data_IF_235154378949
#
_entry.id   IF_235154378949
#
_cell.length_a   1.000
_cell.length_b   1.000
_cell.length_c   1.000
_cell.angle_alpha   90.00
_cell.angle_beta   90.00
_cell.angle_gamma   90.00
#
_symmetry.space_group_name_H-M   'P 1'
#
loop_
_entity.id
_entity.type
_entity.pdbx_description
1 polymer ?
#
# COMPACT_ATOMS: atom_id res chain seq x y z
N UNK A 1 45.79 34.65 -8.26
CA UNK A 1 45.57 34.40 -6.84
C UNK A 1 46.93 34.08 -5.71
N UNK A 2 47.24 35.12 -4.80
CA UNK A 2 48.48 34.72 -4.33
C UNK A 2 48.57 33.20 -3.67
N UNK A 3 49.36 32.48 -3.69
CA UNK A 3 49.66 31.20 -2.98
C UNK A 3 50.47 31.84 -1.35
N UNK A 4 50.06 31.26 -0.58
CA UNK A 4 50.43 31.37 1.07
C UNK A 4 50.98 29.95 1.54
N UNK A 5 52.28 29.41 2.18
CA UNK A 5 52.61 28.29 2.38
C UNK A 5 52.37 28.39 3.94
N UNK A 6 51.33 27.58 4.60
CA UNK A 6 50.83 26.88 5.84
C UNK A 6 52.43 26.82 6.70
N UNK A 7 52.59 28.28 7.30
CA UNK A 7 53.77 28.13 8.64
C UNK A 7 52.94 27.91 9.70
N UNK A 8 53.44 26.50 10.46
CA UNK A 8 53.19 25.93 11.60
C UNK A 8 53.82 26.90 12.13
N UNK A 9 52.84 27.56 13.37
CA UNK A 9 53.36 28.84 14.46
C UNK A 9 53.69 28.09 15.36
N UNK A 10 55.38 28.39 16.69
CA UNK A 10 55.38 27.41 17.69
C UNK A 10 54.66 26.88 18.30
N UNK A 11 53.07 27.66 18.93
CA UNK A 11 52.21 27.48 19.85
C UNK A 11 51.09 26.25 18.98
N UNK A 12 51.55 25.52 18.09
CA UNK A 12 50.57 24.33 17.08
C UNK A 12 49.38 25.08 16.92
N UNK A 13 48.62 26.34 16.94
CA UNK A 13 47.69 26.72 16.30
C UNK A 13 47.90 27.50 14.81
N UNK A 14 47.07 26.83 13.73
CA UNK A 14 47.18 27.38 12.47
C UNK A 14 46.41 28.66 12.14
N UNK A 15 47.51 29.58 12.16
CA UNK A 15 46.83 31.04 11.67
C UNK A 15 46.37 31.32 10.33
N UNK A 16 45.51 30.91 9.90
CA UNK A 16 45.30 31.29 8.35
C UNK A 16 44.82 32.58 8.13
N UNK A 17 45.48 33.44 6.97
CA UNK A 17 44.33 34.70 7.24
C UNK A 17 43.99 35.04 5.88
N UNK A 18 43.59 34.13 5.40
CA UNK A 18 42.82 33.67 4.29
C UNK A 18 41.96 32.21 3.79
N UNK A 19 40.58 32.84 3.68
CA UNK A 19 39.76 31.81 3.66
C UNK A 19 39.58 30.42 2.93
N UNK A 20 40.77 30.63 1.68
CA UNK A 20 40.58 29.81 0.44
C UNK A 20 41.48 28.40 0.68
N UNK A 21 41.19 27.45 0.61
CA UNK A 21 42.01 26.62 0.39
C UNK A 21 42.31 25.72 -1.28
N UNK A 22 43.46 25.88 -1.32
CA UNK A 22 43.63 25.35 -2.80
C UNK A 22 43.40 23.88 -2.62
N UNK A 23 42.38 23.34 -3.74
CA UNK A 23 42.26 21.64 -3.58
C UNK A 23 43.16 21.19 -4.89
N UNK A 24 44.03 20.74 -4.50
CA UNK A 24 44.93 19.94 -5.85
C UNK A 24 44.59 18.87 -6.15
N UNK A 25 43.52 17.96 -5.66
CA UNK A 25 42.90 16.98 -6.15
C UNK A 25 41.45 17.24 -5.97
N UNK A 26 40.87 16.86 -6.48
CA UNK A 26 39.05 17.06 -6.83
C UNK A 26 38.65 15.29 -6.05
N UNK A 27 39.62 15.03 -6.90
CA UNK A 27 39.15 13.21 -6.60
C UNK A 27 39.37 13.04 -5.40
N UNK A 28 40.44 12.96 -4.57
CA UNK A 28 40.35 12.81 -3.42
C UNK A 28 40.04 13.70 -2.37
N UNK A 29 39.46 14.78 -2.20
CA UNK A 29 38.40 15.56 -1.81
C UNK A 29 37.17 14.85 -1.13
N UNK A 30 36.24 14.54 -2.40
CA UNK A 30 35.33 13.57 -2.59
C UNK A 30 35.32 12.10 -2.58
N UNK A 31 36.26 11.39 -2.22
CA UNK A 31 36.49 10.31 -1.99
C UNK A 31 36.14 9.27 -1.13
N UNK A 32 35.93 9.97 0.30
CA UNK A 32 35.18 9.58 1.49
C UNK A 32 33.73 9.73 1.36
N UNK A 33 33.02 10.34 0.19
CA UNK A 33 31.55 10.98 0.66
C UNK A 33 31.02 9.41 -0.09
N UNK A 34 31.68 8.31 -0.18
CA UNK A 34 30.85 7.34 -0.48
C UNK A 34 31.54 6.09 -0.33
N UNK A 35 30.65 4.69 0.18
CA UNK A 35 31.32 3.64 0.68
C UNK A 35 32.33 2.53 -0.80
N UNK A 36 32.09 3.40 -2.00
CA UNK A 36 32.86 2.91 -2.87
C UNK A 36 34.49 3.07 -2.97
N UNK A 37 35.21 1.95 -3.07
CA UNK A 37 37.03 2.09 -2.90
C UNK A 37 37.68 2.52 -4.26
N UNK A 38 36.83 2.21 -5.26
CA UNK A 38 37.72 2.55 -6.76
C UNK A 38 37.87 3.85 -6.97
N UNK A 39 38.40 4.15 -8.17
CA UNK A 39 38.98 5.79 -8.88
C UNK A 39 37.39 6.11 -9.01
N UNK A 40 37.26 7.91 -8.73
CA UNK A 40 35.85 7.93 -9.24
C UNK A 40 36.58 9.68 -10.14
N UNK A 41 35.25 9.70 -10.71
CA UNK A 41 35.13 10.59 -11.89
C UNK A 41 33.98 11.74 -11.49
N UNK A 42 34.53 12.56 -10.99
CA UNK A 42 33.55 14.09 -10.82
C UNK A 42 33.95 14.82 -11.49
N UNK A 43 32.40 15.18 -11.98
CA UNK A 43 31.83 16.79 -12.53
C UNK A 43 32.56 17.80 -12.23
N UNK A 44 33.67 18.71 -12.76
CA UNK A 44 34.01 19.79 -12.30
C UNK A 44 32.83 21.12 -12.18
N UNK A 45 31.49 20.96 -12.80
CA UNK A 45 30.34 21.89 -13.07
C UNK A 45 28.94 21.82 -11.84
N UNK A 46 28.90 20.43 -12.06
CA UNK A 46 27.70 20.17 -11.18
C UNK A 46 28.08 19.41 -9.66
N UNK A 47 29.60 18.89 -9.63
CA UNK A 47 30.01 18.45 -8.39
C UNK A 47 29.46 17.34 -8.16
N UNK A 48 28.89 16.27 -8.57
CA UNK A 48 28.62 14.86 -8.87
C UNK A 48 29.27 13.98 -9.28
N UNK A 49 30.03 13.05 -8.93
CA UNK A 49 30.62 11.79 -9.10
C UNK A 49 30.05 10.47 -9.54
N UNK A 50 30.91 10.16 -10.77
CA UNK A 50 30.45 8.84 -11.02
C UNK A 50 31.90 7.32 -10.80
N UNK A 51 31.21 6.24 -10.77
CA UNK A 51 31.47 5.22 -10.38
C UNK A 51 32.71 4.70 -11.57
N UNK A 52 32.36 5.24 -12.94
CA UNK A 52 33.53 4.53 -14.21
C UNK A 52 33.33 6.37 -15.46
N UNK A 53 34.17 6.10 -15.72
CA UNK A 53 34.63 6.64 -16.96
C UNK A 53 33.40 6.97 -17.67
N UNK A 54 32.92 5.87 -18.55
CA UNK A 54 31.71 6.05 -18.96
C UNK A 54 30.51 6.30 -18.66
N UNK A 55 30.36 6.48 -17.69
CA UNK A 55 28.69 6.79 -16.69
C UNK A 55 29.48 8.22 -16.73
N UNK A 56 30.60 8.99 -16.38
CA UNK A 56 31.07 10.24 -16.02
C UNK A 56 31.05 10.86 -17.91
N UNK A 57 31.16 10.34 -18.75
CA UNK A 57 31.32 10.86 -20.32
C UNK A 57 29.72 10.84 -20.47
N UNK A 58 28.64 10.02 -20.38
CA UNK A 58 27.63 10.01 -20.55
C UNK A 58 26.73 11.07 -20.06
N UNK A 59 27.16 11.82 -18.44
CA UNK A 59 26.55 12.86 -17.87
C UNK A 59 27.24 13.76 -19.00
N UNK A 60 29.01 13.94 -18.67
CA UNK A 60 29.39 15.08 -19.42
C UNK A 60 29.18 15.50 -20.65
N UNK A 61 27.98 15.18 -21.26
CA UNK A 61 27.77 15.54 -22.59
C UNK A 61 26.58 16.22 -22.47
N UNK A 62 25.45 15.66 -21.16
CA UNK A 62 24.37 16.61 -20.57
C UNK A 62 24.67 17.93 -19.75
N UNK A 63 25.97 17.42 -18.93
CA UNK A 63 25.93 18.62 -18.19
C UNK A 63 26.41 20.14 -18.90
N UNK A 64 27.25 19.96 -20.21
CA UNK A 64 27.94 21.03 -20.94
C UNK A 64 26.58 21.74 -21.30
N UNK A 65 25.41 21.12 -21.83
CA UNK A 65 24.49 21.61 -22.55
C UNK A 65 23.71 22.54 -21.71
N UNK A 66 24.25 23.09 -20.58
CA UNK A 66 23.37 24.39 -20.12
C UNK A 66 22.71 25.30 -20.06
N UNK A 67 22.23 25.49 -20.68
CA UNK A 67 21.03 27.02 -20.72
C UNK A 67 19.52 26.52 -20.29
N UNK A 68 18.80 25.65 -19.95
CA UNK A 68 17.72 24.83 -19.38
C UNK A 68 17.91 23.82 -18.93
N UNK A 69 17.08 23.66 -18.39
CA UNK A 69 16.88 22.13 -16.95
C UNK A 69 16.91 21.15 -17.42
N UNK A 70 18.31 20.15 -17.15
CA UNK A 70 17.71 19.27 -17.85
C UNK A 70 17.57 17.90 -16.79
N UNK A 71 15.99 17.97 -16.99
CA UNK A 71 15.07 16.57 -16.93
C UNK A 71 15.59 15.81 -18.26
N UNK A 72 16.07 14.45 -18.03
CA UNK A 72 16.37 13.67 -18.94
C UNK A 72 15.03 12.96 -19.80
N UNK A 73 14.45 13.56 -20.44
CA UNK A 73 13.15 13.60 -21.69
C UNK A 73 13.53 12.10 -22.47
N UNK A 74 13.47 10.98 -22.06
CA UNK A 74 13.32 10.04 -22.91
C UNK A 74 12.07 9.41 -23.52
N UNK A 75 11.84 9.96 -24.41
CA UNK A 75 10.61 9.72 -25.19
C UNK A 75 10.45 8.58 -25.48
N UNK A 76 9.39 8.07 -26.31
CA UNK A 76 8.93 6.78 -27.15
C UNK A 76 9.87 6.77 -28.44
N UNK A 77 10.35 5.86 -28.71
CA UNK A 77 11.48 5.83 -30.25
C UNK A 77 10.50 5.28 -31.01
N UNK A 78 9.83 6.42 -31.83
CA UNK A 78 8.92 5.34 -33.24
C UNK A 78 9.55 4.57 -33.69
N UNK A 79 8.54 3.22 -33.32
CA UNK A 79 8.38 1.94 -34.14
C UNK A 79 9.52 0.88 -33.10
N UNK A 80 9.87 1.52 -31.75
CA UNK A 80 10.53 0.72 -30.79
C UNK A 80 9.96 0.69 -29.59
N UNK A 81 9.11 1.70 -28.88
CA UNK A 81 9.03 1.51 -27.58
C UNK A 81 7.64 2.52 -27.81
N UNK A 82 6.78 2.77 -28.93
CA UNK A 82 5.49 3.56 -29.20
C UNK A 82 4.56 3.56 -28.34
N UNK A 83 4.70 2.31 -27.25
CA UNK A 83 3.57 2.03 -26.59
C UNK A 83 4.13 1.55 -24.89
N UNK A 84 3.52 1.93 -24.41
CA UNK A 84 4.30 1.37 -22.62
C UNK A 84 2.81 0.51 -22.75
N UNK A 85 3.51 -0.67 -21.93
CA UNK A 85 2.77 -1.69 -21.61
C UNK A 85 2.44 -1.79 -20.19
N UNK A 86 1.83 -2.14 -19.23
CA UNK A 86 1.25 -2.26 -17.54
C UNK A 86 1.95 -3.67 -17.83
N UNK A 87 3.16 -3.64 -16.93
CA UNK A 87 4.34 -4.59 -16.66
C UNK A 87 3.72 -5.40 -15.59
N UNK A 88 3.07 -5.14 -14.47
CA UNK A 88 2.61 -5.57 -13.46
C UNK A 88 0.63 -6.05 -13.05
N UNK A 89 0.97 -6.95 -14.37
CA UNK A 89 -0.58 -7.41 -14.30
C UNK A 89 -0.73 -8.26 -12.82
N UNK A 90 -0.14 -8.92 -12.33
CA UNK A 90 -0.58 -9.33 -11.16
C UNK A 90 -1.25 -8.33 -10.12
N UNK A 91 -1.04 -6.79 -10.18
CA UNK A 91 -2.11 -5.92 -9.55
C UNK A 91 -3.41 -5.75 -9.96
N UNK A 92 -4.00 -6.10 -10.92
CA UNK A 92 -5.24 -6.00 -11.39
C UNK A 92 -5.97 -6.83 -11.32
N UNK A 93 -5.61 -7.95 -10.21
CA UNK A 93 -6.44 -8.78 -9.50
C UNK A 93 -6.97 -8.00 -8.04
N UNK A 94 -8.20 -8.48 -7.98
CA UNK A 94 -8.81 -7.71 -6.99
C UNK A 94 -8.61 -7.89 -5.60
N UNK A 95 -8.26 -7.56 -4.61
CA UNK A 95 -8.23 -7.93 -2.90
C UNK A 95 -9.37 -8.69 -2.67
N UNK A 96 -8.94 -9.88 -1.98
CA UNK A 96 -10.59 -10.81 -1.73
C UNK A 96 -11.02 -10.01 -0.36
N UNK A 97 -10.16 -9.41 0.51
CA UNK A 97 -10.46 -8.83 1.34
C UNK A 97 -9.85 -7.08 1.57
N UNK A 98 -10.44 -6.22 2.13
CA UNK A 98 -9.99 -4.89 2.33
C UNK A 98 -10.18 -4.78 4.40
N UNK A 99 -9.15 -4.50 5.14
CA UNK A 99 -9.24 -3.78 6.24
C UNK A 99 -9.63 -1.99 6.25
N UNK A 100 -10.39 -1.56 7.00
CA UNK A 100 -10.88 -0.21 6.90
C UNK A 100 -10.85 -0.18 8.47
N UNK A 101 -9.87 0.81 8.74
CA UNK A 101 -9.20 1.40 9.93
C UNK A 101 -9.63 2.96 9.83
N UNK A 102 -9.55 3.42 11.36
CA UNK A 102 -9.88 4.71 11.70
C UNK A 102 -8.93 5.03 13.49
N UNK A 103 -8.44 5.78 13.56
CA UNK A 103 -7.85 6.37 14.73
C UNK A 103 -8.25 7.37 15.24
N UNK A 104 -8.94 7.37 16.87
CA UNK A 104 -9.45 8.88 17.30
C UNK A 104 -8.24 9.56 18.54
N UNK A 105 -7.67 10.46 18.25
CA UNK A 105 -6.00 10.95 19.03
C UNK A 105 -6.78 11.85 19.94
N UNK A 106 -6.43 12.21 21.56
CA UNK A 106 -6.28 13.23 22.18
C UNK A 106 -5.62 14.07 21.89
N UNK A 107 -5.69 15.78 22.18
CA UNK A 107 -4.62 16.85 21.94
C UNK A 107 -4.07 17.45 23.08
N UNK A 108 -3.33 17.04 23.36
CA UNK A 108 -2.52 17.22 25.11
C UNK A 108 -2.08 18.54 24.30
N UNK A 109 -2.03 19.83 24.96
CA UNK A 109 -1.62 20.88 24.84
C UNK A 109 -0.09 20.83 26.18
N UNK A 110 0.75 21.15 24.92
CA UNK A 110 2.24 20.95 26.27
C UNK A 110 3.13 22.52 25.84
N UNK A 111 2.99 23.28 24.86
CA UNK A 111 3.82 24.67 24.36
C UNK A 111 5.33 24.51 25.28
N UNK A 112 5.98 22.98 24.20
CA UNK A 112 7.28 22.67 24.75
C UNK A 112 8.17 23.24 24.05
N UNK A 113 9.59 23.69 24.23
CA UNK A 113 10.75 23.73 23.12
C UNK A 113 11.40 22.84 22.67
N UNK A 114 11.31 22.72 21.35
CA UNK A 114 11.14 21.39 20.36
C UNK A 114 13.16 21.83 19.80
N UNK A 115 13.78 21.90 19.99
CA UNK A 115 15.18 22.57 19.38
C UNK A 115 15.14 23.40 18.76
N UNK A 116 16.04 24.72 19.28
CA UNK A 116 16.36 25.92 18.14
C UNK A 116 14.81 26.55 18.67
N UNK A 117 14.92 27.08 17.73
CA UNK A 117 13.38 27.81 17.82
C UNK A 117 12.04 26.82 17.82
N UNK A 118 11.91 26.02 17.48
CA UNK A 118 10.43 25.23 17.16
C UNK A 118 9.77 25.11 18.73
N UNK A 119 8.84 25.32 18.42
CA UNK A 119 8.02 24.49 19.84
C UNK A 119 7.05 23.64 19.14
N UNK A 120 6.89 22.71 20.35
CA UNK A 120 5.67 21.55 20.34
C UNK A 120 4.33 22.30 21.09
N UNK A 121 3.62 22.67 20.33
CA UNK A 121 1.90 23.00 20.71
C UNK A 121 1.24 22.24 21.53
N UNK A 122 0.87 20.98 20.98
CA UNK A 122 0.30 19.53 21.14
C UNK A 122 1.30 18.22 20.90
N UNK A 123 0.30 17.47 22.05
CA UNK A 123 1.05 16.39 22.06
C UNK A 123 -0.18 15.51 21.59
N UNK A 124 -0.46 14.30 20.66
CA UNK A 124 -0.96 13.74 20.09
C UNK A 124 -0.95 12.22 20.12
N UNK A 125 -1.96 11.57 21.50
CA UNK A 125 -1.92 10.18 21.74
C UNK A 125 -3.10 9.65 21.31
N UNK A 126 -2.71 8.35 20.42
CA UNK A 126 -4.15 7.38 19.96
C UNK A 126 -4.87 6.80 21.29
N UNK A 127 -6.63 6.80 21.32
CA UNK A 127 -7.03 6.97 22.82
C UNK A 127 -8.11 5.57 22.03
N UNK A 128 -8.51 5.92 20.86
CA UNK A 128 -9.44 4.63 20.29
C UNK A 128 -9.06 4.07 18.83
N UNK A 129 -9.69 3.09 18.67
CA UNK A 129 -9.59 3.28 17.04
C UNK A 129 -10.98 1.98 16.63
N UNK A 130 -10.96 2.73 15.46
CA UNK A 130 -12.54 1.47 14.92
C UNK A 130 -11.72 0.61 13.84
N UNK A 131 -11.79 -0.31 13.94
CA UNK A 131 -11.64 -1.57 11.99
C UNK A 131 -12.75 -2.20 12.08
N UNK A 132 -13.16 -2.09 10.35
CA UNK A 132 -13.92 -3.31 9.76
C UNK A 132 -13.24 -4.19 8.82
N UNK A 133 -13.81 -4.97 8.34
CA UNK A 133 -13.15 -6.16 7.43
C UNK A 133 -14.27 -6.25 6.35
N UNK A 134 -13.70 -6.04 4.91
CA UNK A 134 -14.86 -5.93 3.76
C UNK A 134 -14.26 -7.11 3.06
N UNK A 135 -15.30 -8.11 2.83
CA UNK A 135 -14.95 -9.24 1.58
C UNK A 135 -15.60 -8.48 0.74
N UNK A 136 -14.42 -8.52 -0.51
CA UNK A 136 -14.97 -7.94 -1.67
C UNK A 136 -15.89 -9.19 -2.82
N UNK A 137 -15.39 -10.54 -2.25
CA UNK A 137 -15.95 -11.19 -3.32
C UNK A 137 -17.75 -11.41 -2.89
N UNK A 138 -17.80 -11.58 -1.61
CA UNK A 138 -19.07 -11.76 -0.68
C UNK A 138 -19.76 -10.61 -0.30
N UNK A 139 -19.12 -9.53 -0.37
CA UNK A 139 -19.89 -8.18 0.28
C UNK A 139 -20.05 -8.46 2.03
N UNK A 140 -19.91 -9.57 2.59
CA UNK A 140 -19.75 -9.95 3.80
C UNK A 140 -18.72 -8.85 4.76
N UNK A 141 -19.27 -8.17 5.54
CA UNK A 141 -18.36 -7.63 6.40
C UNK A 141 -18.28 -7.96 7.87
N UNK A 142 -17.35 -7.96 8.55
CA UNK A 142 -16.86 -8.19 10.07
C UNK A 142 -16.11 -7.12 10.15
N UNK A 143 -16.97 -7.09 12.43
CA UNK A 143 -16.97 -6.06 12.34
C UNK A 143 -18.13 -4.70 12.40
N UNK A 144 -18.49 -3.80 13.04
CA UNK A 144 -17.24 -2.90 13.54
C UNK A 144 -16.76 -3.45 15.08
N UNK A 145 -15.01 -3.38 14.60
CA UNK A 145 -14.49 -3.60 16.17
C UNK A 145 -14.34 -2.64 16.91
N UNK A 146 -14.34 -2.04 17.92
CA UNK A 146 -14.05 -0.97 18.42
C UNK A 146 -13.17 -1.16 19.58
N UNK A 147 -12.27 -0.33 19.72
CA UNK A 147 -11.49 -0.50 20.88
C UNK A 147 -10.92 1.43 21.70
N UNK A 148 -11.39 1.41 22.79
CA UNK A 148 -10.55 2.60 23.50
C UNK A 148 -10.05 2.49 24.74
N UNK A 149 -9.27 3.02 24.94
CA UNK A 149 -7.96 2.48 26.06
C UNK A 149 -6.61 3.23 25.86
N UNK A 150 -5.63 3.46 26.60
CA UNK A 150 -4.40 4.15 26.59
C UNK A 150 -3.42 4.30 25.91
N UNK A 151 -3.61 2.56 25.57
CA UNK A 151 -2.40 1.64 24.23
C UNK A 151 -2.91 1.44 23.37
N UNK A 152 -4.38 1.93 22.42
CA UNK A 152 -4.70 2.30 20.83
C UNK A 152 -3.57 1.59 20.32
N UNK A 153 -2.71 2.27 19.89
CA UNK A 153 -1.68 1.90 19.00
C UNK A 153 -1.36 0.34 18.73
N UNK A 154 -0.79 -0.05 20.20
CA UNK A 154 -0.44 -1.57 20.70
C UNK A 154 -1.21 -2.23 20.05
N UNK A 155 -2.85 -1.89 21.23
CA UNK A 155 -4.01 -2.91 21.23
C UNK A 155 -4.30 -3.24 19.61
N UNK A 156 -4.39 -2.13 18.09
CA UNK A 156 -4.33 -2.26 17.12
C UNK A 156 -3.67 -3.33 16.25
N UNK A 157 -2.53 -3.21 16.69
CA UNK A 157 -1.23 -3.65 15.71
C UNK A 157 -1.88 -5.68 16.22
N UNK A 158 -1.94 -5.65 17.44
CA UNK A 158 -2.40 -7.05 17.93
C UNK A 158 -3.24 -7.46 17.36
N UNK A 159 -4.21 -6.66 17.18
CA UNK A 159 -5.43 -6.79 16.85
C UNK A 159 -5.63 -7.15 15.32
N UNK A 160 -5.03 -6.22 14.58
CA UNK A 160 -4.95 -6.37 13.24
C UNK A 160 -3.76 -7.95 12.68
N UNK A 161 -2.82 -8.21 13.55
CA UNK A 161 -2.32 -9.59 13.41
C UNK A 161 -3.19 -10.69 13.60
N UNK A 162 -3.88 -10.52 14.59
CA UNK A 162 -4.95 -11.65 15.15
C UNK A 162 -5.83 -12.20 13.78
N UNK A 163 -6.10 -11.29 13.49
CA UNK A 163 -7.20 -10.91 12.46
C UNK A 163 -7.06 -11.24 11.03
N UNK A 164 -5.79 -11.10 10.59
CA UNK A 164 -4.74 -11.52 9.35
C UNK A 164 -4.77 -13.29 9.64
N UNK A 165 -4.64 -13.70 11.02
CA UNK A 165 -4.78 -15.22 11.20
C UNK A 165 -5.83 -15.75 11.13
N UNK A 166 -6.75 -15.22 11.76
CA UNK A 166 -8.54 -15.30 10.82
C UNK A 166 -8.57 -15.39 9.45
N UNK A 167 -8.84 -13.77 8.93
CA UNK A 167 -8.47 -13.95 7.42
C UNK A 167 -7.72 -15.53 6.70
N UNK A 168 -6.51 -15.48 7.25
CA UNK A 168 -5.85 -16.83 6.14
C UNK A 168 -6.47 -18.13 6.75
N UNK A 169 -7.08 -18.11 7.53
CA UNK A 169 -7.73 -19.15 8.05
C UNK A 169 -9.33 -19.93 7.20
N UNK A 170 -9.65 -18.63 6.87
CA UNK A 170 -10.93 -18.86 5.77
C UNK A 170 -10.44 -19.05 4.24
N UNK A 171 -9.08 -18.43 3.74
CA UNK A 171 -8.49 -18.60 2.81
C UNK A 171 -8.16 -19.71 2.15
N UNK A 172 -7.70 -20.71 3.96
CA UNK A 172 -7.00 -21.78 3.42
C UNK A 172 -8.15 -22.28 3.48
N UNK A 173 -9.52 -22.63 3.58
CA UNK A 173 -10.64 -23.68 3.31
C UNK A 173 -10.73 -23.52 1.44
N UNK A 174 -10.22 -24.50 1.26
CA UNK A 174 -11.00 -25.23 -0.55
C UNK A 174 -11.96 -24.94 -0.70
N UNK A 175 -12.46 -24.29 -1.05
CA UNK A 175 -13.83 -24.28 -1.55
C UNK A 175 -14.19 -24.87 -3.34
N UNK A 176 -15.33 -25.20 -3.36
CA UNK A 176 -15.47 -26.07 -5.07
C UNK A 176 -16.31 -25.05 -5.86
N UNK A 177 -15.39 -24.84 -6.73
CA UNK A 177 -15.49 -23.52 -7.60
C UNK A 177 -16.94 -23.45 -8.23
N UNK A 178 -17.62 -22.60 -7.72
CA UNK A 178 -19.15 -22.05 -8.49
C UNK A 178 -18.86 -22.05 -9.93
N UNK A 179 -18.81 -22.79 -10.86
CA UNK A 179 -19.11 -22.58 -11.70
C UNK A 179 -20.66 -22.43 -12.36
N UNK A 180 -21.00 -21.14 -13.15
CA UNK A 180 -22.57 -20.95 -14.07
C UNK A 180 -22.33 -21.41 -15.57
N UNK A 181 -23.71 -21.47 -15.84
CA UNK A 181 -23.42 -22.05 -17.04
C UNK A 181 -22.91 -20.78 -18.45
N UNK A 182 -22.92 -19.51 -17.82
CA UNK A 182 -22.80 -18.14 -18.08
C UNK A 182 -20.81 -18.21 -18.19
N UNK A 183 -20.43 -18.57 -16.59
CA UNK A 183 -18.76 -18.87 -16.97
C UNK A 183 -18.07 -19.48 -17.52
N UNK A 184 -19.17 -20.93 -17.76
CA UNK A 184 -18.57 -22.03 -18.80
C UNK A 184 -18.06 -21.56 -20.14
N UNK A 185 -19.46 -20.76 -20.43
CA UNK A 185 -19.56 -20.22 -21.69
C UNK A 185 -17.86 -19.15 -21.84
N UNK A 186 -18.29 -17.90 -21.18
CA UNK A 186 -17.61 -16.67 -21.18
C UNK A 186 -15.66 -17.65 -21.13
N UNK A 187 -15.66 -19.27 -20.30
CA UNK A 187 -14.42 -19.72 -20.57
C UNK A 187 -14.15 -20.25 -21.72
N UNK A 188 -15.01 -20.94 -22.54
CA UNK A 188 -14.30 -21.67 -23.74
C UNK A 188 -14.57 -20.63 -24.73
N UNK A 189 -15.31 -19.43 -24.82
CA UNK A 189 -15.18 -18.33 -25.71
C UNK A 189 -13.67 -17.62 -25.67
N UNK A 190 -13.21 -17.56 -24.59
CA UNK A 190 -11.92 -16.64 -23.86
C UNK A 190 -10.83 -16.78 -25.18
N UNK A 191 -10.11 -16.31 -26.16
CA UNK A 191 -9.43 -16.37 -26.98
C UNK A 191 -7.89 -15.78 -26.20
N UNK A 192 -8.12 -14.55 -24.83
CA UNK A 192 -7.04 -14.01 -24.55
C UNK A 192 -7.72 -13.76 -23.18
N UNK A 193 -6.25 -13.46 -22.62
CA UNK A 193 -6.03 -13.27 -21.09
C UNK A 193 -6.57 -12.32 -20.20
N UNK A 194 -7.60 -12.43 -19.62
CA UNK A 194 -8.64 -11.41 -19.00
C UNK A 194 -7.53 -10.51 -17.75
N UNK A 195 -6.66 -10.84 -17.63
CA UNK A 195 -5.64 -10.08 -17.07
C UNK A 195 -4.46 -8.80 -18.15
N UNK A 196 -3.84 -9.84 -18.89
CA UNK A 196 -2.70 -9.19 -19.50
C UNK A 196 -3.11 -8.59 -21.13
N UNK A 197 -4.64 -9.31 -21.28
CA UNK A 197 -5.22 -9.37 -22.84
C UNK A 197 -4.45 -9.75 -23.85
N UNK A 198 -3.01 -10.45 -23.71
CA UNK A 198 -2.61 -11.36 -24.47
C UNK A 198 -3.42 -12.41 -24.85
N UNK A 199 -3.66 -13.15 -26.23
CA UNK A 199 -4.09 -14.00 -26.92
C UNK A 199 -3.47 -15.12 -26.08
N UNK A 200 -4.29 -16.56 -26.21
CA UNK A 200 -3.30 -17.37 -25.56
C UNK A 200 -2.61 -18.07 -26.70
N UNK A 201 -1.06 -18.25 -26.39
CA UNK A 201 -0.54 -18.95 -27.21
C UNK A 201 -0.80 -20.01 -27.03
N UNK A 202 -1.85 -20.76 -27.71
CA UNK A 202 -2.23 -22.13 -27.33
C UNK A 202 -1.57 -22.68 -28.60
N UNK A 203 -0.46 -24.14 -28.69
CA UNK A 203 0.09 -24.02 -30.27
C UNK A 203 -0.76 -25.49 -30.18
N UNK A 204 -2.11 -25.03 -31.25
CA UNK A 204 -3.08 -25.71 -31.76
C UNK A 204 -3.05 -26.72 -31.80
N UNK A 205 -1.76 -26.93 -33.13
CA UNK A 205 -1.29 -28.04 -33.66
C UNK A 205 -0.89 -29.13 -32.72
N UNK A 206 0.08 -28.62 -31.41
CA UNK A 206 0.48 -29.72 -30.46
C UNK A 206 -0.84 -30.38 -29.26
N UNK A 207 -1.72 -29.36 -29.09
CA UNK A 207 -2.99 -29.55 -28.65
C UNK A 207 -3.52 -30.51 -29.68
N UNK A 208 -3.95 -30.30 -30.85
CA UNK A 208 -4.76 -31.26 -31.44
C UNK A 208 -3.82 -32.87 -31.87
N UNK A 209 -2.82 -32.67 -31.76
CA UNK A 209 -2.08 -34.18 -31.76
C UNK A 209 -2.20 -35.09 -30.80
N UNK A 210 -2.52 -34.30 -29.46
CA UNK A 210 -2.60 -34.84 -28.08
C UNK A 210 -3.64 -35.37 -27.89
N UNK A 211 -5.12 -34.77 -28.37
CA UNK A 211 -6.35 -34.73 -28.49
C UNK A 211 -6.29 -35.90 -29.72
N UNK A 212 -6.15 -36.52 -30.56
CA UNK A 212 -6.13 -37.55 -31.74
C UNK A 212 -5.35 -38.83 -30.89
N UNK A 213 -4.12 -38.47 -30.54
CA UNK A 213 -3.35 -39.41 -30.01
C UNK A 213 -4.59 -39.82 -28.21
N UNK A 214 -5.16 -39.36 -27.55
CA UNK A 214 -6.16 -39.83 -26.16
C UNK A 214 -7.26 -40.54 -27.29
N UNK A 215 -7.46 -39.86 -27.94
CA UNK A 215 -8.94 -40.58 -29.30
C UNK A 215 -8.78 -41.78 -29.21
N UNK A 216 -7.43 -42.11 -29.83
CA UNK A 216 -6.92 -43.35 -30.45
C UNK A 216 -6.69 -44.37 -29.38
N UNK A 217 -5.45 -44.19 -28.34
CA UNK A 217 -5.84 -44.79 -27.19
C UNK A 217 -6.77 -44.94 -26.31
N UNK A 218 -8.13 -44.65 -26.56
CA UNK A 218 -9.68 -44.55 -25.92
C UNK A 218 -9.98 -45.38 -26.52
N UNK A 219 -10.04 -45.54 -28.23
CA UNK A 219 -10.59 -46.98 -28.74
C UNK A 219 -9.65 -47.71 -28.81
N UNK A 220 -8.57 -47.68 -28.38
CA UNK A 220 -7.58 -49.03 -27.97
C UNK A 220 -8.29 -49.71 -26.75
N UNK A 221 -8.46 -49.28 -25.86
CA UNK A 221 -9.03 -48.94 -24.18
C UNK A 221 -10.44 -49.89 -24.50
N UNK A 222 -11.18 -49.24 -25.19
CA UNK A 222 -12.87 -50.07 -25.16
C UNK A 222 -12.45 -51.22 -26.21
N UNK A 223 -11.53 -51.65 -26.95
CA UNK A 223 -11.06 -53.30 -27.23
C UNK A 223 -10.41 -53.65 -26.44
N UNK A 224 -9.82 -53.10 -25.39
CA UNK A 224 -8.97 -54.01 -24.27
C UNK A 224 -10.07 -54.74 -23.09
N UNK A 225 -9.98 -55.96 -22.85
CA UNK A 225 -10.20 -56.75 -21.43
C UNK A 225 -10.45 -55.68 -20.47
N UNK A 226 -11.45 -55.57 -19.54
CA UNK A 226 -10.91 -55.10 -18.12
C UNK A 226 -10.16 -55.46 -17.80
N UNK A 227 -9.91 -54.62 -16.68
CA UNK A 227 -8.82 -55.00 -15.53
C UNK A 227 -7.41 -55.77 -15.96
N UNK A 228 -6.98 -55.68 -16.96
CA UNK A 228 -5.71 -56.73 -17.80
C UNK A 228 -4.31 -55.10 -17.42
N UNK A 229 -3.04 -55.56 -17.49
CA UNK A 229 -2.03 -55.45 -16.99
C UNK A 229 -2.09 -54.21 -17.90
N UNK A 230 -2.30 -54.88 -19.29
CA UNK A 230 -2.72 -53.68 -20.50
C UNK A 230 -4.08 -52.58 -20.22
N UNK A 231 -5.01 -52.30 -19.70
CA UNK A 231 -6.10 -51.59 -19.47
C UNK A 231 -5.45 -50.79 -18.07
N UNK A 232 -4.38 -51.19 -17.39
CA UNK A 232 -4.18 -49.93 -16.34
C UNK A 232 -3.03 -49.69 -16.77
N UNK A 233 -2.00 -49.69 -17.71
CA UNK A 233 -1.41 -49.16 -18.86
C UNK A 233 -2.07 -48.54 -19.14
N UNK A 234 -2.67 -48.86 -20.27
CA UNK A 234 -3.53 -47.46 -21.05
C UNK A 234 -3.74 -46.60 -20.40
N UNK A 235 -5.03 -46.90 -19.50
CA UNK A 235 -5.06 -45.91 -18.40
C UNK A 235 -4.66 -44.66 -17.94
N UNK A 236 -3.08 -45.28 -17.61
CA UNK A 236 -1.92 -44.26 -17.17
C UNK A 236 -1.83 -43.68 -18.20
N UNK A 237 -1.62 -43.78 -19.36
CA UNK A 237 -1.47 -43.52 -20.57
C UNK A 237 -2.10 -42.15 -20.78
N UNK A 238 -3.43 -42.69 -21.02
CA UNK A 238 -4.37 -41.45 -21.19
C UNK A 238 -4.78 -40.56 -19.65
N UNK A 239 -4.17 -40.85 -18.55
CA UNK A 239 -4.55 -39.77 -17.52
C UNK A 239 -3.45 -38.91 -17.78
N UNK A 240 -1.81 -39.22 -17.96
CA UNK A 240 -1.09 -38.49 -18.28
C UNK A 240 -0.86 -37.24 -19.87
N UNK A 241 -1.59 -38.02 -20.72
CA UNK A 241 -2.06 -37.28 -21.85
C UNK A 241 -3.13 -36.26 -21.52
N UNK A 242 -4.43 -36.65 -20.69
CA UNK A 242 -5.01 -35.76 -20.26
C UNK A 242 -4.10 -34.70 -19.82
N UNK A 243 -3.32 -34.95 -18.73
CA UNK A 243 -2.62 -33.87 -17.87
C UNK A 243 -1.89 -33.17 -19.14
N UNK A 244 -0.97 -33.26 -19.49
CA UNK A 244 0.06 -32.50 -21.07
C UNK A 244 -1.52 -31.47 -21.28
N UNK A 245 -2.64 -32.17 -22.19
CA UNK A 245 -3.25 -30.96 -22.44
C UNK A 245 -3.80 -30.36 -21.53
N UNK A 246 -3.87 -30.23 -20.47
CA UNK A 246 -4.22 -29.61 -19.80
C UNK A 246 -3.40 -28.24 -19.05
N UNK A 247 -2.32 -28.57 -18.84
CA UNK A 247 -1.27 -28.44 -18.90
C UNK A 247 -0.70 -27.53 -20.16
N UNK A 248 -0.59 -27.45 -21.01
CA UNK A 248 -0.78 -26.61 -22.36
C UNK A 248 -1.78 -25.73 -23.03
N UNK A 249 -2.94 -25.69 -22.01
CA UNK A 249 -4.21 -25.11 -22.21
C UNK A 249 -4.32 -24.09 -21.14
N UNK A 250 -3.64 -24.71 -20.19
CA UNK A 250 -3.19 -23.66 -18.54
C UNK A 250 -2.07 -23.15 -18.60
N UNK A 251 -1.78 -21.88 -18.89
CA UNK A 251 -1.21 -20.71 -18.25
C UNK A 251 -1.78 -20.38 -16.83
N UNK A 252 -1.05 -21.63 -16.13
CA UNK A 252 -1.53 -21.86 -14.17
C UNK A 252 -0.40 -20.25 -14.19
N UNK A 253 -1.43 -19.57 -13.75
CA UNK A 253 -0.90 -17.67 -12.89
C UNK A 253 -1.18 -18.82 -11.68
N UNK A 254 -0.11 -19.56 -10.60
CA UNK A 254 -0.37 -19.87 -9.66
C UNK A 254 -0.49 -18.68 -8.81
N UNK A 255 -1.60 -18.15 -8.66
CA UNK A 255 -1.87 -16.98 -7.57
C UNK A 255 -2.22 -17.64 -6.70
N UNK A 256 -1.41 -17.72 -5.56
CA UNK A 256 -1.22 -18.26 -4.12
C UNK A 256 -1.88 -17.09 -3.39
N UNK A 257 -3.10 -17.74 -3.04
CA UNK A 257 -4.23 -16.15 -1.72
C UNK A 257 -3.29 -15.98 -0.68
N UNK A 258 -2.26 -16.80 -0.54
CA UNK A 258 -2.02 -16.59 0.88
C UNK A 258 -0.29 -15.25 0.73
N UNK A 259 -0.10 -15.35 -0.71
CA UNK A 259 1.17 -14.28 -1.51
C UNK A 259 0.51 -12.82 -1.20
N UNK A 260 -1.12 -13.20 -1.69
CA UNK A 260 -1.62 -11.62 -2.03
C UNK A 260 -1.78 -10.66 -0.88
N UNK A 261 -0.92 -9.62 -1.03
CA UNK A 261 -0.99 -8.69 -0.62
C UNK A 261 -2.64 -8.34 0.07
N UNK A 262 -2.88 -7.76 1.74
CA UNK A 262 -4.24 -7.77 2.61
C UNK A 262 -4.03 -5.72 2.53
N UNK A 263 -4.85 -5.24 1.75
CA UNK A 263 -5.22 -3.91 2.14
C UNK A 263 -5.37 -3.45 3.52
N UNK A 264 -4.78 -2.54 4.27
CA UNK A 264 -5.55 -1.59 5.34
C UNK A 264 -5.54 -0.16 5.06
N UNK A 265 -6.44 0.46 5.08
CA UNK A 265 -7.17 1.51 4.29
C UNK A 265 -7.39 2.51 5.05
N UNK A 266 -7.37 3.41 5.25
CA UNK A 266 -7.05 4.73 6.57
C UNK A 266 -6.92 5.91 5.50
N UNK A 267 -7.95 7.04 5.54
CA UNK A 267 -8.09 7.82 4.97
C UNK A 267 -6.90 9.10 5.60
N UNK A 268 -6.25 9.92 4.37
CA UNK A 268 -5.24 10.25 4.92
C UNK A 268 -4.15 9.71 5.90
N UNK A 269 -3.92 8.58 5.63
CA UNK A 269 -2.99 7.82 6.01
C UNK A 269 -1.87 8.65 6.01
N UNK A 270 -0.81 8.76 5.31
CA UNK A 270 0.14 9.54 5.07
C UNK A 270 0.72 10.89 5.71
N UNK A 271 -0.08 11.36 6.20
CA UNK A 271 -0.30 12.74 6.53
C UNK A 271 -0.56 12.10 8.21
N UNK A 272 -1.38 11.58 8.69
CA UNK A 272 -1.42 11.48 10.55
C UNK A 272 -1.56 10.05 11.21
N UNK A 273 -2.33 8.87 10.65
CA UNK A 273 -2.34 7.91 11.35
C UNK A 273 -0.60 6.73 10.61
N UNK A 274 -0.28 7.34 10.18
CA UNK A 274 0.58 6.76 9.80
C UNK A 274 1.82 6.54 10.85
N UNK A 275 1.82 8.12 11.63
CA UNK A 275 2.63 8.04 13.02
C UNK A 275 2.36 7.00 14.15
N UNK A 276 1.24 6.97 14.01
CA UNK A 276 -0.12 6.17 15.36
C UNK A 276 0.52 4.59 15.17
N UNK A 277 0.21 4.32 13.31
CA UNK A 277 0.77 2.63 13.79
C UNK A 277 2.48 2.28 13.43
N UNK A 278 2.77 3.50 12.85
CA UNK A 278 4.77 3.82 13.07
C UNK A 278 5.13 3.12 14.48
N UNK A 279 4.53 4.14 15.18
CA UNK A 279 4.38 3.62 16.78
C UNK A 279 4.63 2.07 17.26
N UNK A 280 3.78 1.80 16.99
CA UNK A 280 3.72 0.18 17.42
C UNK A 280 3.91 -0.90 16.60
N UNK A 281 4.04 -0.63 15.34
CA UNK A 281 4.18 -1.74 14.11
C UNK A 281 5.46 -2.45 14.81
N UNK A 282 6.49 -1.82 15.26
CA UNK A 282 7.90 -2.88 15.84
C UNK A 282 7.40 -4.03 16.54
N UNK A 283 5.83 -4.06 17.18
CA UNK A 283 5.47 -5.14 17.89
C UNK A 283 4.78 -5.67 17.15
N UNK A 284 4.27 -6.04 16.14
CA UNK A 284 3.95 -6.72 14.95
C UNK A 284 4.90 -8.20 14.90
N UNK A 285 4.12 -8.97 15.62
CA UNK A 285 4.74 -10.23 14.70
C UNK A 285 5.32 -10.44 13.68
N UNK A 286 4.88 -9.72 12.67
CA UNK A 286 5.39 -9.64 11.05
C UNK A 286 6.80 -8.12 11.14
N UNK A 287 6.83 -8.09 11.96
CA UNK A 287 7.86 -6.76 12.12
C UNK A 287 9.04 -7.13 11.30
N UNK A 288 9.81 -8.26 11.33
CA UNK A 288 10.73 -8.09 10.31
C UNK A 288 10.72 -8.57 8.90
N UNK A 289 9.34 -8.31 8.26
CA UNK A 289 9.16 -8.02 7.13
C UNK A 289 8.61 -6.70 6.72
N UNK A 290 8.91 -5.42 7.44
CA UNK A 290 8.13 -4.10 7.17
C UNK A 290 9.04 -3.57 6.13
N UNK A 291 8.26 -3.19 5.06
CA UNK A 291 8.98 -2.56 3.61
C UNK A 291 7.84 -1.03 3.70
N UNK A 292 8.81 0.05 3.97
CA UNK A 292 8.06 1.16 3.60
C UNK A 292 8.31 2.03 2.44
N UNK A 293 7.26 2.64 1.93
CA UNK A 293 7.69 3.93 0.78
C UNK A 293 7.41 5.05 1.28
N UNK A 294 8.56 5.92 1.77
CA UNK A 294 8.65 6.76 2.62
C UNK A 294 8.92 7.86 1.03
N UNK A 295 7.78 9.10 1.30
CA UNK A 295 7.88 10.26 0.01
C UNK A 295 8.96 11.16 0.91
N UNK A 296 8.84 11.50 2.23
CA UNK A 296 9.61 12.68 3.66
C UNK A 296 9.97 11.47 4.60
N UNK A 297 10.97 12.46 5.50
CA UNK A 297 10.99 11.41 6.72
C UNK A 297 10.20 11.48 7.51
N UNK A 298 8.70 12.41 7.29
CA UNK A 298 7.33 12.14 8.06
C UNK A 298 6.49 11.80 6.99
N UNK A 299 6.90 11.73 5.61
CA UNK A 299 5.37 11.20 5.16
C UNK A 299 5.72 9.62 5.19
N UNK A 300 4.73 8.47 4.84
CA UNK A 300 4.70 7.27 4.04
C UNK A 300 4.02 7.15 3.49
N UNK A 301 3.88 7.03 1.80
CA UNK A 301 3.30 6.69 1.16
C UNK A 301 1.87 5.47 1.07
N UNK A 302 3.32 4.54 1.62
CA UNK A 302 2.85 3.17 1.84
C UNK A 302 3.67 2.14 2.63
N UNK A 303 3.14 1.41 3.36
CA UNK A 303 3.65 0.61 4.44
C UNK A 303 3.22 -0.76 4.05
N UNK A 304 4.27 -1.74 4.16
CA UNK A 304 3.88 -2.98 4.31
C UNK A 304 4.62 -4.19 5.24
N UNK A 305 3.45 -4.76 5.93
CA UNK A 305 4.21 -5.49 7.07
C UNK A 305 3.84 -7.12 7.18
N UNK A 306 5.03 -7.80 6.47
CA UNK A 306 3.99 -9.38 6.23
C UNK A 306 2.93 -8.87 4.87
N UNK A 307 2.30 -9.74 5.27
CA UNK A 307 0.96 -9.92 4.41
C UNK A 307 -0.14 -8.30 4.35
N UNK A 308 0.21 -7.21 5.14
CA UNK A 308 -0.69 -6.29 5.41
C UNK A 308 -0.09 -5.38 4.31
N UNK A 309 -0.79 -4.56 3.75
CA UNK A 309 -0.52 -2.90 2.91
C UNK A 309 -1.14 -2.13 3.43
N UNK A 310 -0.59 -1.50 4.45
CA UNK A 310 -1.35 0.04 4.93
C UNK A 310 -1.26 0.98 3.66
N UNK A 311 -2.49 1.40 3.17
CA UNK A 311 -2.48 2.21 1.76
C UNK A 311 -3.53 3.29 2.22
N UNK A 312 -2.95 4.62 1.78
CA UNK A 312 -3.84 5.98 1.98
C UNK A 312 -5.01 6.06 0.93
N UNK A 313 -6.00 5.86 1.31
CA UNK A 313 -7.45 6.06 0.21
C UNK A 313 -7.20 7.80 -0.05
N UNK A 314 -7.17 8.44 0.45
CA UNK A 314 -7.07 10.14 -0.39
C UNK A 314 -6.03 10.43 -1.35
N UNK A 315 -5.22 9.50 -1.97
CA UNK A 315 -4.39 9.57 -2.81
C UNK A 315 -4.88 8.80 -3.61
N UNK A 316 -6.09 8.40 -3.54
CA UNK A 316 -7.07 7.78 -5.17
C UNK A 316 -8.19 8.66 -4.99
N UNK A 317 -8.97 8.96 -3.42
CA UNK A 317 -9.62 10.26 -3.81
C UNK A 317 -9.66 11.54 -2.98
N UNK A 318 -8.95 11.96 -3.72
CA UNK A 318 -8.57 13.39 -3.17
C UNK A 318 -9.73 14.33 -2.66
N UNK A 319 -10.51 13.97 -1.66
CA UNK A 319 -11.74 14.74 -0.82
C UNK A 319 -12.07 14.58 0.50
N UNK A 320 -12.31 15.07 1.34
CA UNK A 320 -12.86 14.54 2.49
C UNK A 320 -13.91 13.74 2.60
N UNK A 321 -13.67 12.53 4.04
CA UNK A 321 -14.91 11.77 4.07
C UNK A 321 -16.37 12.02 3.95
N UNK A 322 -16.69 13.46 4.32
CA UNK A 322 -17.40 14.27 4.31
C UNK A 322 -18.15 14.40 3.01
N UNK A 323 -17.24 14.83 2.00
CA UNK A 323 -17.50 15.26 0.53
C UNK A 323 -17.79 14.15 -0.27
N UNK A 324 -17.43 13.11 0.48
CA UNK A 324 -17.22 11.59 -0.44
C UNK A 324 -18.56 11.19 0.25
N UNK A 325 -19.20 11.29 1.43
CA UNK A 325 -20.65 10.73 2.41
C UNK A 325 -21.62 11.75 1.11
N UNK A 326 -21.27 12.64 1.38
CA UNK A 326 -22.36 13.62 0.05
C UNK A 326 -22.78 13.26 -0.68
N UNK A 327 -21.54 12.53 -1.64
CA UNK A 327 -21.53 12.59 -3.15
C UNK A 327 -22.32 10.59 -3.41
N UNK A 328 -22.77 9.73 -2.31
CA UNK A 328 -22.85 8.97 -2.21
C UNK A 328 -24.52 9.18 -2.15
N UNK A 329 -24.65 10.28 -1.75
CA UNK A 329 -26.67 10.60 -1.56
C UNK A 329 -26.77 9.46 -0.47
N UNK A 330 -28.30 8.89 -0.79
CA UNK A 330 -29.13 8.01 0.44
C UNK A 330 -28.33 6.89 0.30
N UNK A 331 -27.57 6.35 -0.97
CA UNK A 331 -27.10 4.86 -0.68
C UNK A 331 -26.01 4.68 -0.07
N UNK A 332 -26.49 4.54 1.08
CA UNK A 332 -25.68 3.47 2.13
C UNK A 332 -25.58 1.85 2.70
N UNK A 333 -25.54 1.22 1.98
CA UNK A 333 -25.80 -0.29 1.79
C UNK A 333 -25.51 -0.96 3.17
N UNK A 334 -24.21 -0.56 3.20
CA UNK A 334 -23.37 -1.29 4.21
C UNK A 334 -23.87 -0.85 5.36
N UNK A 335 -23.81 0.61 5.66
CA UNK A 335 -23.51 1.60 6.91
C UNK A 335 -25.66 1.01 7.30
N UNK A 336 -26.16 1.00 6.63
CA UNK A 336 -27.42 0.81 6.32
C UNK A 336 -27.99 -1.02 6.92
N UNK A 337 -27.43 -1.07 6.42
CA UNK A 337 -27.04 -3.11 6.89
C UNK A 337 -27.05 -3.29 8.01
N UNK A 338 -25.67 -2.81 8.63
CA UNK A 338 -25.57 -2.80 9.80
C UNK A 338 -26.24 -2.40 11.10
N UNK A 339 -26.53 -1.06 10.96
CA UNK A 339 -27.40 -0.51 11.87
C UNK A 339 -28.55 -1.23 11.86
N UNK A 340 -29.37 -1.30 11.15
CA UNK A 340 -30.38 -2.05 10.96
C UNK A 340 -31.00 -3.62 11.09
N UNK A 341 -29.30 -4.12 11.47
CA UNK A 341 -29.27 -5.44 11.95
C UNK A 341 -29.25 -5.07 13.63
N UNK A 342 -28.65 -3.92 13.98
CA UNK A 342 -28.86 -3.54 15.13
C UNK A 342 -30.23 -2.92 16.17
N UNK A 343 -31.18 -3.27 15.07
CA UNK A 343 -32.63 -2.25 15.64
C UNK A 343 -32.70 -0.86 15.54
N UNK A 344 -31.74 -0.50 14.63
CA UNK A 344 -31.81 1.25 14.60
C UNK A 344 -32.93 1.44 13.95
N UNK A 345 -34.39 2.69 13.95
CA UNK A 345 -35.11 2.92 13.47
C UNK A 345 -34.71 3.98 12.09
N UNK A 346 -34.92 4.04 11.10
CA UNK A 346 -34.93 4.94 10.18
C UNK A 346 -34.91 6.78 10.44
N UNK A 347 -35.22 7.30 11.66
CA UNK A 347 -34.77 8.21 11.77
C UNK A 347 -33.49 8.46 12.79
N UNK A 348 -33.08 7.31 13.26
CA UNK A 348 -31.64 7.17 14.00
C UNK A 348 -30.53 6.92 12.95
N UNK A 349 -31.27 6.19 11.87
CA UNK A 349 -30.19 6.07 10.67
C UNK A 349 -29.68 7.60 10.23
N UNK A 350 -30.57 8.27 9.48
CA UNK A 350 -30.41 9.89 9.06
C UNK A 350 -29.76 10.95 9.92
N UNK A 351 -29.35 10.30 11.27
CA UNK A 351 -28.82 10.60 12.21
C UNK A 351 -27.04 10.52 11.87
N UNK A 352 -26.53 9.18 11.54
CA UNK A 352 -25.56 8.41 11.19
C UNK A 352 -25.17 8.89 9.98
N UNK A 353 -26.03 9.28 8.79
CA UNK A 353 -25.50 9.73 7.46
C UNK A 353 -24.66 11.33 7.45
N UNK A 354 -25.04 11.42 8.38
CA UNK A 354 -24.35 13.42 8.96
C UNK A 354 -23.01 12.72 9.40
N UNK A 355 -22.12 13.79 8.54
CA UNK A 355 -20.96 14.08 10.11
C UNK A 355 -21.22 14.64 11.29
N UNK A 356 -20.72 13.50 12.01
CA UNK A 356 -20.31 14.15 13.37
C UNK A 356 -19.74 15.23 13.80
N UNK A 357 -20.43 15.49 15.05
CA UNK A 357 -19.42 17.06 15.62
C UNK A 357 -19.05 17.06 16.65
N UNK A 358 -17.56 17.35 16.45
CA UNK A 358 -16.36 16.50 17.66
C UNK A 358 -15.90 17.56 18.10
N UNK A 359 -15.21 17.64 19.34
CA UNK A 359 -15.17 18.75 20.30
C UNK A 359 -13.22 18.73 20.02
N UNK A 360 -12.70 18.54 19.18
CA UNK A 360 -11.19 17.77 19.25
C UNK A 360 -10.23 18.61 20.03
N UNK A 361 -10.30 19.64 20.56
CA UNK A 361 -9.49 20.40 21.31
C UNK A 361 -10.33 20.86 22.88
N UNK A 362 -11.26 20.06 23.04
CA UNK A 362 -11.40 19.68 24.41
C UNK A 362 -11.02 18.33 24.74
N UNK A 363 -11.02 17.40 23.97
CA UNK A 363 -10.83 15.88 24.51
C UNK A 363 -9.27 16.14 24.48
N UNK A 364 -8.64 16.38 25.76
CA UNK A 364 -7.42 16.52 25.67
C UNK A 364 -6.46 15.18 27.08
N UNK A 365 -7.81 14.14 27.10
CA UNK A 365 -7.27 13.70 28.03
C UNK A 365 -8.22 12.36 28.27
N UNK A 366 -7.89 11.15 28.58
CA UNK A 366 -9.12 9.95 28.48
C UNK A 366 -10.29 10.13 29.41
N UNK A 367 -9.98 10.83 30.66
CA UNK A 367 -11.06 11.08 31.46
C UNK A 367 -12.10 12.01 30.90
N UNK A 368 -12.35 13.01 29.74
CA UNK A 368 -13.39 13.32 29.08
C UNK A 368 -14.10 12.30 28.32
N UNK A 369 -13.95 11.07 27.81
CA UNK A 369 -14.54 9.88 27.57
C UNK A 369 -15.38 9.31 28.55
N UNK A 370 -15.10 9.66 29.96
CA UNK A 370 -15.98 9.52 31.21
C UNK A 370 -16.86 10.03 31.34
N UNK A 371 -17.20 11.85 30.61
CA UNK A 371 -17.79 12.21 30.75
C UNK A 371 -19.31 12.23 30.29
N UNK A 372 -20.92 12.19 30.87
CA UNK A 372 -21.89 12.44 30.47
C UNK A 372 -22.56 13.02 29.50
N UNK A 373 -22.23 14.16 29.61
CA UNK A 373 -22.46 15.39 29.19
C UNK A 373 -21.70 15.59 27.84
N UNK A 374 -22.38 16.88 26.99
CA UNK A 374 -21.70 17.32 25.65
C UNK A 374 -21.00 18.51 26.36
N UNK A 375 -19.50 18.68 26.08
CA UNK A 375 -19.25 20.10 26.68
C UNK A 375 -20.19 21.55 26.10
N UNK A 376 -20.21 22.57 26.38
CA UNK A 376 -20.49 23.88 26.02
C UNK A 376 -20.09 24.06 24.85
N UNK A 377 -21.02 25.17 23.95
CA UNK A 377 -20.84 25.23 22.28
C UNK A 377 -19.49 25.73 22.15
N UNK A 378 -19.15 26.84 23.30
CA UNK A 378 -17.66 27.03 22.83
C UNK A 378 -16.29 26.40 22.68
N UNK A 379 -16.61 25.02 23.28
CA UNK A 379 -15.74 24.00 23.27
C UNK A 379 -15.61 23.45 22.37
N UNK A 380 -16.14 23.69 21.67
CA UNK A 380 -16.54 22.86 19.83
C UNK A 380 -15.70 23.79 18.87
N UNK A 381 -14.95 24.75 19.64
CA UNK A 381 -14.36 25.46 18.76
C UNK A 381 -12.74 25.33 18.28
N UNK A 382 -12.31 24.91 17.19
CA UNK A 382 -11.19 24.65 16.39
C UNK A 382 -10.20 25.51 16.20
N UNK A 383 -8.86 25.35 16.54
CA UNK A 383 -7.97 26.03 16.10
C UNK A 383 -7.96 25.89 14.48
N UNK A 384 -8.52 24.89 13.78
CA UNK A 384 -8.22 24.97 12.26
C UNK A 384 -9.67 25.03 11.74
N UNK A 385 -11.09 24.62 12.25
CA UNK A 385 -12.07 25.47 11.69
C UNK A 385 -12.94 26.44 12.62
N UNK A 386 -12.80 26.89 13.50
CA UNK A 386 -13.17 28.23 14.12
C UNK A 386 -14.42 27.44 15.02
N UNK A 387 -15.81 28.30 15.00
CA UNK A 387 -17.03 28.29 15.83
C UNK A 387 -17.79 27.12 14.97
N UNK A 388 -18.75 26.43 15.77
CA UNK A 388 -19.80 26.01 15.17
C UNK A 388 -20.75 26.64 14.84
N UNK A 389 -21.74 26.22 13.83
CA UNK A 389 -22.72 26.45 14.03
C UNK A 389 -24.05 26.11 15.40
N UNK A 390 -25.46 26.91 15.56
CA UNK A 390 -26.14 26.55 16.65
C UNK A 390 -26.93 25.20 16.45
N UNK A 391 -27.34 24.75 14.91
CA UNK A 391 -27.90 23.53 14.45
C UNK A 391 -26.65 22.59 14.61
N UNK A 392 -25.36 22.75 13.96
CA UNK A 392 -24.16 21.65 14.56
C UNK A 392 -24.02 21.15 15.92
N UNK A 393 -24.46 22.15 17.07
CA UNK A 393 -24.40 21.97 18.24
C UNK A 393 -25.78 20.76 18.42
N UNK A 394 -26.71 21.08 18.20
CA UNK A 394 -28.00 20.44 18.48
C UNK A 394 -28.20 19.31 17.45
N UNK A 395 -27.73 19.28 16.46
CA UNK A 395 -27.07 17.83 15.95
C UNK A 395 -26.08 16.75 17.24
N UNK A 396 -25.14 17.80 17.43
CA UNK A 396 -24.07 16.22 18.46
C UNK A 396 -25.16 16.03 19.69
N UNK A 397 -25.88 16.81 20.32
CA UNK A 397 -26.79 16.76 21.20
C UNK A 397 -28.09 15.34 20.74
N UNK A 398 -28.52 15.00 19.49
CA UNK A 398 -29.49 14.16 19.27
C UNK A 398 -28.59 13.16 18.87
N UNK A 399 -27.14 13.14 18.24
CA UNK A 399 -26.51 11.57 18.30
C UNK A 399 -26.42 11.16 19.38
#
# INVERSE_FOLDING_TARGET
MALTDITKSKNNKYGQKNHFLWIKNINRLVYGDTAHHGKRYPCRKCSLSWPSEKAFANHFEHCLSLGEATQKVKLPIKDDNDFEKFKNYGRMINALCVIIADFEVDNKKCDEKYGGQMRKLAEQKANSFCYLVHWIDTGKVWGPFLYRGENATQEFVKRIDKELVQINRVLAIKHDRIETDKDKKKFNEADSCWICKEKFIIDKDKVKCLENKASWLNNKLKNTTMNSEDYKTLTKQIDKITKDINQEKSMDIKIEAWKTPIPVIFHNFRGYDSHLVCESVGKSVNAHQIKVVAETFERYKSMKVGQLKYIDSMQFMNSSLASLTKNLGDNHPITSEHFKKLGYTKDQLDLVYRKGVYPYDYIDSQDRFLETELPPIHEFSTYLHGKISQKDYEHAQKV
#
